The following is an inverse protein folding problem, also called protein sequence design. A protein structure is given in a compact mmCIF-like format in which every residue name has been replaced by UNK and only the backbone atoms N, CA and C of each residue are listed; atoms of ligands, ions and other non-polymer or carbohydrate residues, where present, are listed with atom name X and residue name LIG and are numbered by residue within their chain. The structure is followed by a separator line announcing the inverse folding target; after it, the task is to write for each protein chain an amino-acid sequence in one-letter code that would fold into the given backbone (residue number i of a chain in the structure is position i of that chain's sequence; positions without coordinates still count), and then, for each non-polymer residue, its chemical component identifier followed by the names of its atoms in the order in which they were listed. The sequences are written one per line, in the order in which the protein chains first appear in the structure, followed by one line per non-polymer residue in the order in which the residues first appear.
data_IF_752194443428
#
_entry.id   IF_752194443428
#
_cell.length_a   1.000
_cell.length_b   1.000
_cell.length_c   1.000
_cell.angle_alpha   90.00
_cell.angle_beta   90.00
_cell.angle_gamma   90.00
#
_symmetry.space_group_name_H-M   'P 1'
#
loop_
_entity.id
_entity.type
_entity.pdbx_description
1 polymer ?
#
# COMPACT_ATOMS: atom_id res chain seq x y z
N UNK A 1 16.95 -10.72 14.12
CA UNK A 1 16.00 -10.83 13.10
C UNK A 1 15.25 -9.71 13.36
N UNK A 2 14.72 -9.40 12.95
CA UNK A 2 13.76 -7.35 12.81
C UNK A 2 13.43 -7.67 11.21
N UNK A 3 11.64 -7.16 11.67
CA UNK A 3 10.93 -7.06 10.69
C UNK A 3 10.28 -5.66 10.50
N UNK A 4 10.59 -4.39 9.60
CA UNK A 4 10.93 -3.33 9.09
C UNK A 4 9.31 -3.23 8.22
N UNK A 5 8.35 -2.31 8.55
CA UNK A 5 7.45 -1.69 7.60
C UNK A 5 8.03 -0.52 7.00
N UNK A 6 7.96 -0.06 5.92
CA UNK A 6 8.78 0.57 5.41
C UNK A 6 7.23 1.47 4.26
N UNK A 7 7.53 2.72 4.64
CA UNK A 7 6.52 3.72 3.66
C UNK A 7 6.49 3.73 2.34
N UNK A 8 5.77 4.41 1.91
CA UNK A 8 5.52 4.61 0.27
C UNK A 8 7.10 5.39 -0.28
N UNK A 9 7.72 4.64 -1.16
CA UNK A 9 8.50 4.71 -1.37
C UNK A 9 8.85 5.54 -3.08
N UNK A 10 7.83 5.57 -3.75
CA UNK A 10 7.59 6.23 -4.77
C UNK A 10 8.57 6.68 -5.36
N UNK A 11 9.72 5.67 -5.82
CA UNK A 11 10.78 6.07 -6.82
C UNK A 11 11.90 6.46 -6.05
N UNK A 12 12.06 6.82 -4.65
CA UNK A 12 12.76 7.89 -4.04
C UNK A 12 14.10 6.49 -3.03
N UNK A 13 14.94 6.45 -4.55
CA UNK A 13 15.91 5.02 -4.59
C UNK A 13 16.46 5.32 -3.33
N UNK A 14 17.46 6.66 -3.25
CA UNK A 14 18.52 6.70 -2.87
C UNK A 14 18.12 6.83 -0.98
N UNK A 15 16.57 7.56 -0.81
CA UNK A 15 16.19 7.82 0.36
C UNK A 15 15.89 6.36 0.57
N UNK A 16 15.71 4.99 -0.26
CA UNK A 16 15.70 4.01 0.46
C UNK A 16 16.77 3.34 0.80
N UNK A 17 17.83 3.38 -0.08
CA UNK A 17 19.21 3.00 0.34
C UNK A 17 19.31 3.35 1.71
N UNK A 18 19.58 4.74 1.67
CA UNK A 18 19.74 5.94 2.77
C UNK A 18 19.27 5.37 4.09
N UNK A 19 17.84 5.16 3.79
CA UNK A 19 17.24 4.25 5.42
C UNK A 19 18.11 2.75 5.65
N UNK A 20 17.80 1.66 4.88
CA UNK A 20 18.41 0.93 4.74
C UNK A 20 19.83 0.38 5.72
N UNK A 21 20.38 1.08 5.02
CA UNK A 21 21.89 1.79 5.81
C UNK A 21 21.64 2.29 7.09
N UNK A 22 20.79 2.54 7.77
CA UNK A 22 21.17 3.63 8.52
C UNK A 22 20.09 2.55 9.62
N UNK A 23 19.27 1.66 8.97
CA UNK A 23 18.82 0.60 10.27
C UNK A 23 19.96 -0.65 10.00
N UNK A 24 20.69 -0.57 9.81
CA UNK A 24 22.21 -1.78 9.17
C UNK A 24 20.94 -2.92 8.75
N UNK A 25 20.19 -2.89 7.79
CA UNK A 25 19.27 -4.24 7.09
C UNK A 25 20.35 -4.70 6.71
N UNK A 26 20.04 -6.36 7.31
CA UNK A 26 20.71 -7.67 6.25
C UNK A 26 19.43 -8.51 5.90
N UNK A 27 19.77 -8.40 4.26
CA UNK A 27 18.46 -9.66 3.80
C UNK A 27 18.44 -10.91 4.39
N UNK A 28 19.96 -11.19 4.71
CA UNK A 28 19.65 -12.91 5.26
C UNK A 28 19.39 -12.78 6.51
N UNK A 29 18.64 -12.04 7.41
CA UNK A 29 18.26 -11.86 8.83
C UNK A 29 17.13 -11.70 8.79
N UNK A 30 16.56 -9.85 8.04
CA UNK A 30 15.54 -9.49 8.43
C UNK A 30 14.84 -9.08 7.19
N UNK A 31 13.35 -8.88 7.37
CA UNK A 31 12.32 -8.99 6.79
C UNK A 31 12.08 -7.24 6.98
N UNK A 32 11.91 -6.95 5.08
CA UNK A 32 10.86 -5.31 5.27
C UNK A 32 9.56 -5.80 4.35
N UNK A 33 8.52 -5.25 4.85
CA UNK A 33 6.78 -5.11 4.87
C UNK A 33 6.95 -3.71 4.04
N UNK A 34 6.85 -3.88 2.44
CA UNK A 34 6.36 -2.31 1.58
C UNK A 34 5.11 -2.30 1.60
N UNK A 35 4.06 -1.19 2.14
CA UNK A 35 3.11 -0.97 2.65
C UNK A 35 2.33 -0.37 1.22
N UNK A 36 3.33 -0.74 -0.39
CA UNK A 36 3.09 -0.48 -1.20
C UNK A 36 3.32 1.13 -1.86
N UNK A 37 3.23 1.37 -3.28
CA UNK A 37 3.36 2.55 -4.21
C UNK A 37 5.44 2.53 -3.91
N UNK A 38 5.92 1.23 -4.27
CA UNK A 38 6.82 1.50 -5.09
C UNK A 38 7.60 2.35 -5.32
N UNK A 39 7.00 2.73 -6.88
CA UNK A 39 7.26 3.38 -8.24
C UNK A 39 6.47 4.44 -8.37
N UNK A 40 6.93 4.91 -9.26
CA UNK A 40 6.22 6.32 -9.54
C UNK A 40 6.13 7.74 -9.12
N UNK A 41 5.77 8.62 -9.66
CA UNK A 41 5.90 10.06 -8.91
C UNK A 41 7.46 10.71 -8.59
N UNK A 42 8.57 9.77 -8.02
CA UNK A 42 9.43 9.92 -7.50
C UNK A 42 10.97 9.98 -9.01
N UNK A 43 12.34 10.31 -8.68
CA UNK A 43 13.17 9.92 -9.49
C UNK A 43 13.49 9.01 -10.28
N UNK A 44 13.08 8.13 -9.45
CA UNK A 44 14.15 6.65 -9.70
C UNK A 44 13.20 5.42 -10.01
N UNK A 45 11.83 5.51 -10.51
CA UNK A 45 10.87 4.12 -9.82
C UNK A 45 12.09 3.03 -10.71
N UNK A 46 12.85 3.08 -11.76
CA UNK A 46 13.53 1.46 -12.68
C UNK A 46 14.59 1.02 -11.12
N UNK A 47 15.48 1.72 -10.70
CA UNK A 47 16.79 1.23 -9.56
C UNK A 47 15.75 1.13 -8.56
N UNK A 48 14.84 1.66 -8.08
CA UNK A 48 13.69 1.40 -7.01
C UNK A 48 13.60 -0.24 -7.23
N UNK A 49 12.72 -0.55 -8.55
CA UNK A 49 11.97 -1.85 -8.30
C UNK A 49 12.91 -3.04 -8.79
N UNK A 50 14.43 -2.79 -9.58
CA UNK A 50 15.53 -3.46 -9.85
C UNK A 50 15.72 -3.72 -8.58
N UNK A 51 15.61 -2.99 -7.12
CA UNK A 51 16.81 -2.84 -6.10
C UNK A 51 15.95 -4.20 -5.31
N UNK A 52 14.56 -3.66 -5.01
CA UNK A 52 13.61 -4.48 -4.06
C UNK A 52 13.48 -5.80 -4.67
N UNK A 53 13.82 -5.66 -5.92
CA UNK A 53 13.55 -7.49 -6.83
C UNK A 53 14.68 -8.33 -6.37
N UNK A 54 16.04 -7.79 -6.69
CA UNK A 54 16.92 -8.29 -5.86
C UNK A 54 17.53 -8.91 -4.71
N UNK A 55 16.23 -7.94 -3.74
CA UNK A 55 16.13 -8.59 -2.05
C UNK A 55 14.62 -9.14 -1.80
N UNK A 56 14.00 -9.70 -2.94
CA UNK A 56 12.38 -9.75 -2.71
C UNK A 56 12.40 -11.05 -1.95
N UNK A 57 13.20 -11.68 -2.08
CA UNK A 57 13.00 -12.92 -1.03
C UNK A 57 13.14 -12.93 0.56
N UNK A 58 13.16 -11.19 0.68
CA UNK A 58 13.49 -10.69 2.29
C UNK A 58 12.50 -9.64 2.33
N UNK A 59 11.43 -10.10 1.36
CA UNK A 59 10.50 -8.55 0.99
C UNK A 59 8.74 -9.39 1.11
N UNK A 60 8.06 -8.39 2.08
CA UNK A 60 6.76 -8.64 1.68
C UNK A 60 5.58 -7.60 1.20
N UNK A 61 5.39 -7.45 0.19
CA UNK A 61 4.62 -6.32 -0.62
C UNK A 61 3.21 -6.56 -0.71
N UNK A 62 2.46 -5.18 -0.18
CA UNK A 62 1.33 -5.29 -0.50
C UNK A 62 1.01 -4.20 -1.80
N UNK A 63 0.82 -4.19 -3.02
CA UNK A 63 0.29 -2.98 -3.74
C UNK A 63 -0.38 -2.32 -3.29
N UNK A 64 0.39 -1.38 -3.86
CA UNK A 64 -0.35 0.29 -3.74
C UNK A 64 -1.17 0.54 -5.35
N UNK A 65 -1.81 2.36 -5.46
CA UNK A 65 -2.58 2.39 -6.09
C UNK A 65 -1.63 2.72 -7.64
N UNK A 66 -0.17 3.27 -7.26
CA UNK A 66 0.99 3.71 -8.70
C UNK A 66 1.23 2.33 -8.65
N UNK A 67 1.77 1.51 -8.54
CA UNK A 67 1.64 -0.21 -8.71
C UNK A 67 1.00 -0.83 -9.53
N UNK A 68 -0.19 -0.74 -9.22
CA UNK A 68 -1.50 -1.35 -9.91
C UNK A 68 -1.51 -0.50 -11.37
N UNK A 69 -1.57 1.15 -11.21
CA UNK A 69 -1.57 1.69 -12.12
C UNK A 69 -0.17 1.53 -13.41
N UNK A 70 0.78 1.08 -12.86
CA UNK A 70 2.25 0.82 -13.65
C UNK A 70 1.46 -0.71 -14.13
N UNK A 71 1.15 -1.39 -13.57
CA UNK A 71 0.41 -2.43 -14.35
C UNK A 71 -0.44 -2.70 -15.92
N UNK A 72 -1.30 -1.64 -15.48
CA UNK A 72 -2.37 -1.25 -16.58
C UNK A 72 -1.61 -0.33 -17.78
N UNK A 73 0.09 0.61 -17.36
CA UNK A 73 0.52 1.04 -18.33
C UNK A 73 1.38 -0.02 -19.01
N UNK A 74 1.58 -0.88 -18.25
CA UNK A 74 2.66 -1.82 -19.08
C UNK A 74 2.66 -2.58 -19.52
N UNK A 75 0.65 -3.02 -19.69
CA UNK A 75 -0.61 -3.60 -20.63
C UNK A 75 -1.08 -2.87 -21.63
N UNK A 76 -0.46 -1.58 -22.08
CA UNK A 76 -0.93 -0.91 -23.03
C UNK A 76 -2.22 -0.50 -22.29
N UNK A 77 -2.85 -0.58 -21.49
CA UNK A 77 -4.13 -0.70 -21.23
C UNK A 77 -4.61 0.93 -20.49
N UNK A 78 -3.65 1.75 -19.92
CA UNK A 78 -3.57 2.88 -20.28
C UNK A 78 -2.95 3.87 -20.81
N UNK A 79 -3.09 4.99 -20.60
CA UNK A 79 -1.75 6.09 -21.13
C UNK A 79 -1.02 6.54 -19.77
N UNK A 80 0.31 6.69 -19.99
CA UNK A 80 1.03 7.31 -18.75
C UNK A 80 0.36 9.17 -18.19
N UNK A 81 0.33 9.31 -17.19
CA UNK A 81 0.11 10.38 -16.94
C UNK A 81 0.94 11.50 -16.99
N UNK A 82 0.66 12.85 -17.34
CA UNK A 82 2.19 13.84 -16.87
C UNK A 82 2.87 13.49 -16.24
N UNK A 83 2.38 13.43 -15.08
CA UNK A 83 3.32 13.78 -14.36
C UNK A 83 3.67 11.86 -13.28
N UNK A 84 3.39 10.47 -14.48
CA UNK A 84 4.45 9.80 -14.40
C UNK A 84 5.47 9.51 -14.69
N UNK A 85 6.53 9.13 -13.47
CA UNK A 85 8.10 8.78 -13.80
C UNK A 85 8.22 7.43 -14.43
N UNK A 86 7.66 6.66 -15.05
CA UNK A 86 7.49 5.36 -15.24
C UNK A 86 8.34 4.86 -16.83
N UNK A 87 9.04 5.99 -17.47
CA UNK A 87 9.33 5.84 -18.92
C UNK A 87 10.88 4.81 -18.89
N UNK A 88 11.60 5.24 -18.01
CA UNK A 88 12.65 4.14 -18.19
C UNK A 88 12.57 2.67 -17.77
N UNK A 89 11.36 2.33 -16.78
CA UNK A 89 11.46 1.46 -16.17
C UNK A 89 10.15 0.59 -17.43
N UNK A 90 9.35 1.54 -18.30
CA UNK A 90 8.36 0.87 -19.10
C UNK A 90 9.53 0.61 -20.31
N UNK A 91 11.19 1.23 -20.69
CA UNK A 91 11.73 0.65 -21.65
C UNK A 91 12.62 0.11 -20.95
N UNK A 92 12.69 -0.88 -20.03
CA UNK A 92 13.63 -1.45 -19.71
C UNK A 92 13.30 -3.13 -19.84
N UNK A 93 14.47 -3.49 -20.64
CA UNK A 93 14.72 -5.26 -20.69
C UNK A 93 13.98 -6.22 -19.94
N UNK A 94 14.21 -5.78 -18.39
CA UNK A 94 12.99 -6.40 -17.48
C UNK A 94 11.84 -6.21 -17.03
N UNK A 95 11.35 -5.11 -17.89
CA UNK A 95 9.89 -5.10 -17.78
C UNK A 95 8.75 -6.37 -17.75
N UNK A 96 9.49 -7.22 -18.76
CA UNK A 96 8.14 -8.42 -18.00
C UNK A 96 8.80 -9.18 -16.66
N UNK A 97 9.79 -9.11 -16.45
CA UNK A 97 10.33 -9.67 -15.50
C UNK A 97 9.66 -9.21 -13.85
N UNK A 98 9.63 -7.76 -14.00
CA UNK A 98 9.15 -6.84 -13.09
C UNK A 98 7.56 -6.63 -12.89
N UNK A 99 6.75 -6.93 -14.29
CA UNK A 99 5.52 -6.88 -14.47
C UNK A 99 5.15 -7.97 -13.72
N UNK A 100 5.82 -9.41 -13.83
CA UNK A 100 4.79 -10.57 -13.50
C UNK A 100 5.42 -10.85 -12.00
N UNK A 101 6.28 -9.72 -11.00
CA UNK A 101 6.85 -9.91 -9.77
C UNK A 101 5.42 -8.70 -9.22
N UNK A 102 5.57 -7.97 -9.55
CA UNK A 102 4.58 -7.44 -8.67
C UNK A 102 2.94 -7.39 -8.78
N UNK A 103 2.57 -8.55 -10.65
CA UNK A 103 1.33 -8.87 -10.39
C UNK A 103 0.95 -10.32 -9.28
N UNK A 104 2.10 -10.58 -8.83
CA UNK A 104 2.11 -12.04 -7.44
C UNK A 104 2.26 -11.19 -6.07
N UNK A 105 2.05 -9.83 -6.03
CA UNK A 105 2.16 -9.43 -4.81
C UNK A 105 0.99 -9.23 -4.48
N UNK A 106 0.43 -9.55 -3.06
CA UNK A 106 -0.72 -9.07 -2.12
C UNK A 106 -0.93 -7.56 -2.46
N UNK A 107 -2.35 -7.36 -2.23
CA UNK A 107 -3.09 -6.22 -1.47
C UNK A 107 -3.79 -6.13 0.39
N UNK A 108 -3.34 -7.18 0.53
CA UNK A 108 -3.16 -7.57 2.00
C UNK A 108 -2.18 -8.63 2.27
N UNK A 109 -1.30 -8.15 3.62
CA UNK A 109 -0.43 -9.48 4.15
C UNK A 109 -0.47 -9.74 5.70
N UNK A 110 -0.41 -10.37 6.42
CA UNK A 110 -0.22 -10.14 8.09
C UNK A 110 0.46 -11.66 8.38
N UNK A 111 1.13 -11.40 9.64
CA UNK A 111 1.38 -11.75 10.28
C UNK A 111 1.69 -12.17 11.78
N UNK A 112 1.96 -13.06 12.73
CA UNK A 112 2.04 -12.95 14.05
C UNK A 112 3.53 -12.69 14.06
N UNK A 113 3.92 -11.57 14.83
CA UNK A 113 5.05 -10.84 15.16
C UNK A 113 5.27 -11.23 16.94
N UNK A 114 6.38 -11.79 17.60
CA UNK A 114 7.36 -11.86 18.32
C UNK A 114 7.27 -10.59 18.93
N UNK A 115 6.88 -9.72 19.63
CA UNK A 115 7.13 -8.28 20.25
C UNK A 115 7.55 -8.38 21.55
N UNK A 116 8.22 -7.40 22.60
CA UNK A 116 8.91 -7.39 23.35
C UNK A 116 7.89 -7.41 24.75
N UNK A 117 6.98 -6.99 24.38
CA UNK A 117 5.31 -6.95 25.13
C UNK A 117 4.19 -8.00 24.64
N UNK A 118 4.72 -8.92 24.04
CA UNK A 118 4.00 -10.06 23.42
C UNK A 118 3.77 -10.35 22.56
N UNK A 119 2.89 -11.34 21.63
CA UNK A 119 2.32 -11.59 20.71
C UNK A 119 2.03 -10.55 19.75
N UNK A 120 1.90 -9.78 18.49
CA UNK A 120 1.15 -9.22 17.95
C UNK A 120 0.96 -9.57 16.53
N UNK A 121 -0.50 -9.67 16.14
CA UNK A 121 -0.79 -9.27 14.43
C UNK A 121 -0.81 -8.03 14.00
N UNK A 122 0.46 -8.43 13.08
CA UNK A 122 0.11 -7.11 12.12
C UNK A 122 -0.40 -7.32 10.94
N UNK A 123 -1.40 -6.77 10.17
CA UNK A 123 -2.03 -7.09 9.03
C UNK A 123 -1.40 -5.06 8.34
N UNK A 124 -1.20 -5.41 7.44
CA UNK A 124 -0.67 -4.61 6.28
C UNK A 124 -1.86 -4.53 5.56
N UNK A 125 -2.10 -3.11 4.50
CA UNK A 125 -2.63 -2.80 3.42
C UNK A 125 -2.06 -1.45 2.80
N UNK A 126 -2.30 -1.01 1.78
CA UNK A 126 -1.65 -0.03 1.15
C UNK A 126 -2.36 0.85 1.73
N UNK A 127 -4.10 1.36 2.11
CA UNK A 127 -4.69 2.51 2.49
C UNK A 127 -5.68 2.18 3.82
N UNK A 128 -5.99 0.97 3.95
CA UNK A 128 -6.88 0.88 4.97
C UNK A 128 -7.88 -0.79 4.92
N UNK A 129 -8.56 -0.29 5.98
CA UNK A 129 -9.65 -1.12 5.89
C UNK A 129 -10.86 -0.88 6.22
N UNK A 130 -12.00 -0.72 5.25
CA UNK A 130 -13.31 -0.06 5.69
C UNK A 130 -13.91 -0.52 7.12
N UNK A 131 -14.05 0.38 7.73
CA UNK A 131 -14.45 0.16 9.08
C UNK A 131 -15.75 -1.06 9.23
N UNK A 132 -16.84 -1.46 8.21
CA UNK A 132 -17.76 -2.78 8.36
C UNK A 132 -17.15 -4.18 8.46
N UNK A 133 -15.94 -3.81 7.64
CA UNK A 133 -15.51 -5.60 7.05
C UNK A 133 -15.31 -6.22 8.40
N UNK A 134 -15.29 -7.30 8.38
CA UNK A 134 -14.70 -8.43 9.10
C UNK A 134 -13.40 -8.79 8.65
N UNK A 135 -12.57 -9.67 9.48
CA UNK A 135 -11.61 -10.30 8.97
C UNK A 135 -11.93 -11.38 7.63
N UNK A 136 -12.51 -11.80 7.69
CA UNK A 136 -13.14 -12.61 6.70
C UNK A 136 -13.35 -12.03 5.36
N UNK A 137 -14.17 -10.59 5.77
CA UNK A 137 -14.20 -10.15 4.25
C UNK A 137 -13.13 -8.79 3.75
N UNK A 138 -12.35 -8.71 4.55
CA UNK A 138 -10.80 -8.27 4.36
C UNK A 138 -10.16 -9.36 3.71
N UNK A 139 -10.24 -10.46 3.98
CA UNK A 139 -9.42 -11.58 3.05
C UNK A 139 -10.35 -12.26 1.98
N UNK A 140 -11.53 -12.05 1.86
CA UNK A 140 -12.21 -12.62 0.68
C UNK A 140 -12.01 -11.26 -0.79
N UNK A 141 -11.65 -9.64 -0.31
CA UNK A 141 -11.71 -8.70 -1.08
C UNK A 141 -10.05 -9.04 -1.34
N UNK A 142 -8.99 -8.97 -0.69
CA UNK A 142 -7.79 -9.21 -1.27
C UNK A 142 -7.17 -10.28 -1.98
N UNK A 143 -7.97 -11.62 -1.57
CA UNK A 143 -7.80 -13.02 -2.63
C UNK A 143 -8.37 -12.67 -4.06
N UNK A 144 -9.62 -11.83 -4.08
CA UNK A 144 -10.25 -12.05 -5.29
C UNK A 144 -9.57 -10.81 -6.23
N UNK A 145 -8.93 -10.17 -5.45
CA UNK A 145 -7.81 -9.27 -6.97
C UNK A 145 -6.46 -10.00 -7.02
N UNK A 146 -6.35 -10.23 -5.83
CA UNK A 146 -4.76 -11.27 -6.29
C UNK A 146 -5.06 -12.54 -7.39
N UNK A 147 -6.09 -12.81 -7.47
CA UNK A 147 -7.13 -14.16 -7.91
C UNK A 147 -6.77 -13.36 -9.38
N UNK A 148 -7.76 -12.20 -9.91
CA UNK A 148 -7.68 -11.52 -10.84
C UNK A 148 -6.42 -10.92 -11.54
N UNK A 149 -5.53 -10.63 -10.66
CA UNK A 149 -4.22 -10.38 -11.22
C UNK A 149 -3.21 -11.69 -11.36
N UNK A 150 -3.40 -12.58 -10.55
CA UNK A 150 -2.66 -14.08 -11.16
C UNK A 150 -3.05 -14.73 -12.72
N UNK A 151 -4.03 -14.33 -12.50
CA UNK A 151 -5.11 -15.16 -14.45
C UNK A 151 -4.60 -14.40 -15.13
N UNK A 152 -4.29 -15.02 -16.35
CA UNK A 152 -4.17 -14.12 -17.80
C UNK A 152 -4.71 -13.44 -18.45
N UNK A 153 -6.34 -14.28 -18.20
CA UNK A 153 -7.84 -13.64 -18.93
C UNK A 153 -8.05 -12.86 -17.93
N UNK A 154 -8.35 -12.81 -16.64
CA UNK A 154 -8.99 -11.70 -16.13
C UNK A 154 -8.13 -10.69 -15.59
N UNK A 155 -6.65 -10.45 -15.46
CA UNK A 155 -5.81 -9.48 -15.58
C UNK A 155 -6.05 -8.57 -15.77
N UNK A 156 -6.22 -8.58 -17.67
CA UNK A 156 -6.43 -7.31 -19.08
C UNK A 156 -7.44 -6.99 -18.27
N UNK A 157 -8.96 -7.93 -17.96
CA UNK A 157 -10.10 -7.49 -17.88
C UNK A 157 -10.25 -6.29 -16.64
N UNK A 158 -9.88 -7.12 -15.39
CA UNK A 158 -9.23 -6.51 -13.97
C UNK A 158 -8.77 -5.03 -14.47
N UNK A 159 -7.54 -4.86 -15.14
CA UNK A 159 -6.87 -3.57 -15.23
C UNK A 159 -7.38 -2.80 -15.53
N UNK A 160 -8.15 -3.22 -16.90
CA UNK A 160 -8.75 -2.26 -17.54
C UNK A 160 -9.97 -1.32 -17.03
N UNK A 161 -10.60 -2.17 -15.90
CA UNK A 161 -12.18 -1.55 -15.29
C UNK A 161 -11.49 -1.06 -14.02
N UNK A 162 -10.32 -0.90 -13.32
CA UNK A 162 -10.35 -0.69 -12.26
C UNK A 162 -10.20 0.99 -11.66
N UNK A 163 -10.27 1.65 -12.76
CA UNK A 163 -9.99 3.39 -12.57
C UNK A 163 -12.00 3.39 -11.95
N UNK A 164 -11.76 4.58 -11.76
CA UNK A 164 -13.32 5.57 -11.33
C UNK A 164 -13.46 5.57 -9.61
N UNK A 165 -14.50 6.00 -9.04
CA UNK A 165 -14.83 6.16 -8.02
C UNK A 165 -16.11 6.07 -7.62
N UNK A 166 -16.94 5.19 -8.38
CA UNK A 166 -17.84 4.59 -8.33
C UNK A 166 -17.39 3.02 -8.85
N UNK A 167 -18.52 2.39 -8.34
CA UNK A 167 -19.72 2.31 -7.35
C UNK A 167 -18.48 2.80 -5.82
N UNK A 168 -18.84 4.11 -4.81
CA UNK A 168 -18.50 4.28 -3.99
C UNK A 168 -18.64 3.38 -2.42
N UNK A 169 -19.28 2.65 -2.58
CA UNK A 169 -20.16 1.51 -0.90
C UNK A 169 -20.53 0.38 -2.25
N UNK A 170 -20.24 -0.55 -1.04
CA UNK A 170 -21.04 -2.12 -1.06
C UNK A 170 -22.48 -2.15 -1.36
N UNK A 171 -22.73 -2.38 -2.11
CA UNK A 171 -24.03 -2.69 -2.50
C UNK A 171 -24.48 -4.32 -2.92
N UNK A 172 -25.60 -5.42 -2.40
CA UNK A 172 -25.83 -6.58 -2.49
C UNK A 172 -25.64 -7.01 -4.02
N UNK A 173 -26.20 -6.01 -4.64
CA UNK A 173 -25.79 -6.59 -6.51
C UNK A 173 -24.88 -6.07 -7.25
N UNK A 174 -24.10 -5.95 -6.82
CA UNK A 174 -23.02 -5.44 -7.57
C UNK A 174 -22.37 -6.66 -7.95
N UNK A 175 -21.73 -6.41 -9.71
CA UNK A 175 -21.10 -7.55 -10.22
C UNK A 175 -19.68 -7.75 -9.93
N UNK A 176 -18.83 -8.54 -10.39
CA UNK A 176 -17.59 -8.71 -10.20
C UNK A 176 -16.90 -7.62 -10.18
N UNK A 177 -16.42 -6.75 -11.47
CA UNK A 177 -15.91 -5.41 -11.93
C UNK A 177 -16.30 -4.78 -10.94
N UNK A 178 -17.10 -4.34 -11.09
CA UNK A 178 -17.74 -3.28 -9.42
C UNK A 178 -17.18 -3.32 -8.18
N UNK A 179 -17.37 -5.02 -7.41
CA UNK A 179 -16.93 -5.48 -6.74
C UNK A 179 -15.44 -4.81 -6.63
N UNK A 180 -14.60 -6.00 -7.55
CA UNK A 180 -13.63 -6.03 -7.47
C UNK A 180 -12.85 -4.38 -7.50
N UNK A 181 -13.45 -3.03 -8.04
CA UNK A 181 -13.44 -2.29 -8.47
C UNK A 181 -13.32 -1.29 -7.00
N UNK A 182 -14.51 -1.19 -6.26
CA UNK A 182 -14.72 -1.06 -5.05
C UNK A 182 -13.73 -1.84 -4.18
N UNK A 183 -13.45 -2.70 -3.70
CA UNK A 183 -12.06 -3.48 -3.48
C UNK A 183 -10.73 -3.05 -3.38
N UNK A 184 -10.30 -2.64 -4.45
CA UNK A 184 -9.35 -1.94 -4.88
C UNK A 184 -9.08 -0.40 -4.48
N UNK A 185 -10.49 0.56 -4.24
CA UNK A 185 -10.50 1.32 -3.92
C UNK A 185 -10.15 1.27 -2.14
N UNK A 186 -10.59 0.52 -1.56
CA UNK A 186 -10.77 0.48 -0.08
C UNK A 186 -9.39 0.24 0.66
N UNK A 187 -9.08 -1.08 -0.45
CA UNK A 187 -7.32 -1.18 0.28
C UNK A 187 -6.53 -0.27 -0.59
N UNK A 188 -6.46 0.28 -1.64
CA UNK A 188 -5.50 1.13 -2.10
C UNK A 188 -5.94 2.76 -2.25
N UNK A 189 -6.90 3.33 -1.48
CA UNK A 189 -7.67 4.71 -2.23
C UNK A 189 -7.79 5.17 -1.20
N UNK A 190 -8.23 4.57 -0.16
CA UNK A 190 -9.50 5.21 1.14
C UNK A 190 -7.94 6.24 1.91
N UNK A 191 -9.54 7.50 2.58
CA UNK A 191 -8.77 8.08 3.53
C UNK A 191 -9.90 8.33 4.28
N UNK A 192 -10.68 8.93 3.70
CA UNK A 192 -12.68 8.92 3.83
C UNK A 192 -13.52 8.45 3.73
N UNK A 193 -14.47 7.94 4.82
CA UNK A 193 -15.13 6.96 4.63
C UNK A 193 -16.49 7.41 5.36
N UNK A 194 -17.45 6.94 5.61
CA UNK A 194 -18.73 6.41 6.49
C UNK A 194 -18.51 5.73 6.60
N UNK A 195 -19.29 5.22 8.07
CA UNK A 195 -19.36 4.27 9.15
C UNK A 195 -19.65 2.77 8.35
N UNK A 196 -20.53 2.95 7.01
CA UNK A 196 -20.54 1.81 6.11
C UNK A 196 -20.33 1.34 5.14
N UNK A 197 -18.76 2.27 5.10
CA UNK A 197 -17.87 2.32 3.88
C UNK A 197 -18.45 3.08 2.68
N UNK A 198 -19.09 4.18 2.98
CA UNK A 198 -19.37 4.50 1.91
C UNK A 198 -17.69 5.56 2.15
N UNK A 199 -17.00 5.77 0.46
CA UNK A 199 -15.92 6.20 0.19
C UNK A 199 -16.02 7.63 0.21
N UNK A 200 -15.42 8.68 0.25
CA UNK A 200 -14.62 9.79 -0.19
C UNK A 200 -13.40 9.72 -0.98
N UNK A 201 -13.02 9.75 -2.06
CA UNK A 201 -12.15 9.26 -2.68
C UNK A 201 -11.32 11.09 -3.17
N UNK A 202 -12.00 11.81 -3.39
CA UNK A 202 -11.33 13.46 -3.98
C UNK A 202 -10.80 13.88 -3.20
N UNK A 203 -11.10 14.60 -1.89
CA UNK A 203 -10.31 14.65 -0.65
C UNK A 203 -9.09 13.94 0.12
N UNK A 204 -7.99 15.13 -0.45
CA UNK A 204 -6.62 14.28 -0.19
C UNK A 204 -5.72 14.88 0.59
N UNK A 205 -6.52 16.32 1.70
CA UNK A 205 -6.04 16.74 3.39
C UNK A 205 -5.86 15.96 4.31
N UNK A 206 -5.62 16.89 5.21
CA UNK A 206 -5.37 16.08 6.51
C UNK A 206 -6.83 15.92 7.56
N UNK A 207 -6.57 15.50 8.38
CA UNK A 207 -7.66 14.42 8.89
C UNK A 207 -8.75 15.71 9.19
N UNK A 208 -8.41 17.12 9.46
CA UNK A 208 -9.26 18.24 10.03
C UNK A 208 -10.03 18.56 8.35
N UNK A 209 -9.43 18.45 7.49
CA UNK A 209 -10.08 18.37 6.47
C UNK A 209 -11.06 17.67 5.30
N UNK A 210 -11.81 17.00 6.19
CA UNK A 210 -12.76 15.28 5.84
C UNK A 210 -14.12 16.50 5.36
N UNK A 211 -14.32 15.94 4.53
CA UNK A 211 -15.43 16.17 3.85
C UNK A 211 -17.09 16.19 5.03
N UNK A 212 -17.98 17.15 4.98
CA UNK A 212 -19.07 16.84 5.98
C UNK A 212 -19.71 15.33 5.55
N UNK A 213 -19.86 14.67 6.95
CA UNK A 213 -19.85 13.30 7.31
C UNK A 213 -19.32 12.53 6.95
N UNK A 214 -18.54 12.65 6.54
CA UNK A 214 -16.99 11.67 6.65
C UNK A 214 -16.36 11.87 7.43
N UNK A 215 -15.16 10.93 8.08
CA UNK A 215 -14.47 10.60 8.94
C UNK A 215 -12.90 9.92 8.51
N UNK A 216 -11.58 10.01 8.61
CA UNK A 216 -10.94 9.22 8.84
C UNK A 216 -11.17 7.74 8.67
N UNK A 217 -10.87 7.15 8.39
CA UNK A 217 -11.39 5.53 7.82
C UNK A 217 -10.89 4.97 9.33
N UNK A 218 -9.89 5.03 10.26
CA UNK A 218 -9.56 4.72 10.92
C UNK A 218 -10.08 5.58 12.92
N UNK A 219 -11.18 6.07 12.45
CA UNK A 219 -11.70 7.11 13.20
C UNK A 219 -13.53 6.39 13.60
N UNK A 220 -13.12 5.41 13.08
CA UNK A 220 -14.61 4.87 12.89
C UNK A 220 -14.76 3.72 14.09
N UNK A 221 -15.33 2.51 14.61
CA UNK A 221 -15.11 1.84 15.58
C UNK A 221 -15.17 0.49 14.57
N UNK A 222 -14.09 -0.57 14.45
CA UNK A 222 -13.36 -1.25 13.61
C UNK A 222 -14.66 -2.54 13.43
N UNK A 223 -14.81 -3.11 12.57
CA UNK A 223 -15.42 -4.28 12.98
C UNK A 223 -14.42 -5.61 13.13
N UNK A 224 -13.41 -5.30 12.52
CA UNK A 224 -12.01 -6.64 13.12
C UNK A 224 -11.56 -5.92 14.19
N UNK A 225 -11.81 -7.19 14.88
CA UNK A 225 -11.70 -7.13 16.42
C UNK A 225 -11.12 -7.99 17.04
N UNK A 226 -9.72 -7.46 17.42
CA UNK A 226 -8.36 -8.21 18.10
C UNK A 226 -7.74 -7.89 18.69
N UNK A 227 -7.56 -8.02 20.12
CA UNK A 227 -6.80 -7.24 21.39
C UNK A 227 -5.11 -7.09 20.60
N UNK A 228 -4.70 -7.79 20.16
CA UNK A 228 -3.35 -8.20 19.38
C UNK A 228 -3.50 -7.51 18.19
N UNK A 229 -4.17 -7.36 17.49
CA UNK A 229 -4.13 -6.62 16.33
C UNK A 229 -4.09 -5.22 15.92
N UNK A 230 -2.89 -4.79 14.95
CA UNK A 230 -2.05 -3.91 14.76
C UNK A 230 -2.05 -3.70 13.20
N UNK A 231 -2.57 -2.71 12.83
CA UNK A 231 -3.18 -2.10 11.49
C UNK A 231 -1.74 -1.80 10.91
N UNK A 232 -1.34 -1.65 9.62
CA UNK A 232 -0.10 -0.77 9.39
C UNK A 232 -0.23 -0.71 7.55
N UNK A 233 -0.31 0.97 7.56
CA UNK A 233 -0.47 1.14 5.95
C UNK A 233 0.07 2.30 5.92
N UNK A 234 -0.13 2.76 4.21
CA UNK A 234 1.03 3.83 3.44
C UNK A 234 -0.49 4.63 3.18
N UNK A 235 -0.02 5.30 1.58
CA UNK A 235 -0.98 6.32 0.51
C UNK A 235 -1.24 7.58 1.41
N UNK A 236 -1.40 7.93 2.95
CA UNK A 236 -1.84 9.07 3.15
C UNK A 236 -0.55 9.90 3.83
N UNK A 237 0.01 10.24 2.90
CA UNK A 237 1.15 11.25 3.24
C UNK A 237 1.03 12.90 4.09
N UNK A 238 -0.42 13.38 3.79
CA UNK A 238 -0.76 13.97 4.79
C UNK A 238 -1.03 14.24 6.07
N UNK A 239 -1.03 12.89 6.72
CA UNK A 239 -1.19 12.13 8.11
C UNK A 239 0.64 12.32 8.39
N UNK A 240 1.70 12.72 7.94
CA UNK A 240 3.08 12.80 8.32
C UNK A 240 3.26 11.66 8.80
N UNK A 241 2.33 10.54 9.32
CA UNK A 241 2.87 8.89 10.09
C UNK A 241 2.13 8.75 10.86
N UNK A 242 1.08 9.76 11.07
CA UNK A 242 0.66 9.84 12.68
C UNK A 242 -1.51 9.53 12.24
N UNK A 243 -1.80 8.78 13.15
CA UNK A 243 -2.76 8.36 13.45
C UNK A 243 -3.75 8.75 14.91
N UNK A 244 -2.87 8.84 15.60
CA UNK A 244 -2.83 9.16 17.34
C UNK A 244 -3.68 8.18 17.63
N UNK A 245 -3.87 6.82 17.15
CA UNK A 245 -4.31 5.47 17.64
C UNK A 245 -3.08 4.53 17.86
N UNK A 246 -2.80 4.06 18.88
CA UNK A 246 -1.30 3.01 18.81
C UNK A 246 -1.68 2.05 17.68
N UNK A 247 -2.61 1.41 17.69
CA UNK A 247 -2.88 -0.09 17.21
C UNK A 247 -2.97 0.23 15.48
N UNK A 248 -3.13 1.46 14.88
CA UNK A 248 -3.12 1.47 14.08
C UNK A 248 -1.72 2.43 13.42
N UNK A 249 -1.30 2.15 12.61
CA UNK A 249 0.22 3.00 12.14
C UNK A 249 0.17 3.59 10.76
N UNK A 250 -0.06 4.40 10.34
CA UNK A 250 0.20 4.85 9.45
C UNK A 250 2.26 5.27 9.39
N UNK A 251 2.16 4.69 7.66
CA UNK A 251 3.58 5.17 7.95
C UNK A 251 4.63 6.11 6.59
N UNK A 252 3.21 6.31 5.32
CA UNK A 252 3.70 7.09 4.67
C UNK A 252 4.12 8.43 5.29
N UNK A 253 5.28 8.91 5.17
CA UNK A 253 5.91 10.18 5.83
C UNK A 253 6.08 11.02 4.66
N UNK A 254 5.53 10.85 3.09
CA UNK A 254 5.57 12.04 1.89
C UNK A 254 7.31 11.52 1.71
N UNK A 255 7.75 11.13 1.34
CA UNK A 255 9.28 10.96 1.05
C UNK A 255 9.61 11.77 -0.52
N UNK A 256 8.51 11.55 -1.66
CA UNK A 256 8.50 12.43 -2.90
C UNK A 256 8.26 13.63 -2.62
N UNK A 257 6.82 13.91 -1.68
CA UNK A 257 6.71 14.89 -1.47
C UNK A 257 7.69 16.22 -0.51
N UNK A 258 8.89 15.51 -0.42
CA UNK A 258 10.00 16.63 -0.28
C UNK A 258 10.25 15.98 1.57
N UNK A 259 9.53 15.48 2.31
CA UNK A 259 9.74 15.12 3.49
C UNK A 259 10.72 13.73 3.67
N UNK A 260 10.17 12.74 4.13
CA UNK A 260 11.23 11.88 4.58
C UNK A 260 10.99 10.39 4.61
N UNK A 261 11.79 9.68 3.75
CA UNK A 261 11.09 8.52 4.13
C UNK A 261 10.99 7.60 5.78
N UNK A 262 10.46 6.70 6.05
CA UNK A 262 10.02 5.79 7.35
C UNK A 262 9.91 4.22 7.65
N UNK A 263 10.55 3.91 8.51
CA UNK A 263 10.62 2.37 8.54
C UNK A 263 9.92 2.35 10.25
N UNK A 264 8.92 1.56 10.08
CA UNK A 264 8.58 1.02 11.90
C UNK A 264 9.19 -0.29 11.72
N UNK A 265 9.97 -0.37 12.81
CA UNK A 265 9.84 -1.74 13.30
C UNK A 265 9.21 -2.84 14.58
N UNK A 266 8.28 -3.34 13.90
CA UNK A 266 7.57 -4.26 14.46
C UNK A 266 7.54 -4.78 15.78
N UNK A 267 9.34 -5.05 16.29
CA UNK A 267 9.63 -5.91 17.58
C UNK A 267 9.09 -5.07 18.35
N UNK A 268 9.49 -3.53 18.18
CA UNK A 268 9.69 -2.56 19.46
C UNK A 268 8.96 -1.25 19.25
N UNK A 269 8.24 -1.27 18.21
CA UNK A 269 7.52 -0.19 18.13
C UNK A 269 8.39 1.29 17.57
N UNK A 270 9.59 1.37 16.82
CA UNK A 270 10.78 1.97 16.66
C UNK A 270 10.54 2.76 15.50
N UNK A 271 10.11 3.96 15.52
CA UNK A 271 10.21 4.67 13.94
C UNK A 271 11.54 5.34 13.42
N UNK A 272 12.09 4.89 12.50
CA UNK A 272 13.38 5.12 11.91
C UNK A 272 12.95 6.17 10.84
N UNK A 273 14.03 7.26 10.04
CA UNK A 273 13.75 8.17 9.10
C UNK A 273 14.88 8.26 7.97
N UNK A 274 14.55 8.23 7.44
CA UNK A 274 15.95 8.93 6.14
C UNK A 274 15.35 10.40 5.24
N UNK A 275 15.97 11.68 5.49
CA UNK A 275 15.38 12.64 4.92
C UNK A 275 15.21 12.83 3.24
N UNK A 276 14.13 13.13 2.78
CA UNK A 276 14.41 13.35 1.49
C UNK A 276 15.62 14.30 0.69
N UNK A 277 16.49 13.62 0.18
CA UNK A 277 17.91 14.39 -1.01
C UNK A 277 16.92 14.91 -2.22
N UNK A 278 17.46 16.50 -1.75
CA UNK A 278 17.02 18.02 -3.04
C UNK A 278 18.02 17.54 -4.05
#
# INVERSE_FOLDING_TARGET
MANYAIGDVQGCFFELKGLLDKINFDPAQDKLWFVGDLINRGPDSFRTIEFIYKIKDSCNVVLGNHDIHFLAIAENLRKPFKEDTLKQLLESENLNLYKKWLRNQNLLYYENIQCEDGNKIYLMTHAGIPPHWSWQDAMEAAQEIKAALSDDKLYRDYLSNIYGNLPNKSEPNLNRIDRMRLNTNYLTRMRFCKSDGELELEAKGIESDKPKGFNAWFNHPLTIKNENLHLIFGHWAALGGKTNIEKIIAIDTGCVWGYKLSAYRLEDSKVFSYDRIT
#
